data_IF_137120389258
#
_entry.id   IF_137120389258
#
_cell.length_a   1.000
_cell.length_b   1.000
_cell.length_c   1.000
_cell.angle_alpha   90.00
_cell.angle_beta   90.00
_cell.angle_gamma   90.00
#
_symmetry.space_group_name_H-M   'P 1'
#
loop_
_entity.id
_entity.type
_entity.pdbx_description
1 polymer ?
#
# COMPACT_ATOMS: atom_id res chain seq x y z
N UNK A 1 25.40 21.40 -6.53
CA UNK A 1 24.13 20.56 -6.83
C UNK A 1 23.60 19.89 -6.11
N UNK A 2 22.51 19.49 -4.69
CA UNK A 2 21.99 17.92 -4.66
C UNK A 2 21.13 17.24 -4.89
N UNK A 3 21.77 16.53 -5.63
CA UNK A 3 21.00 15.37 -6.03
C UNK A 3 19.58 15.12 -5.50
N UNK A 4 18.60 15.86 -5.43
CA UNK A 4 17.41 15.29 -4.61
C UNK A 4 17.15 13.47 -5.14
N UNK A 5 17.17 12.59 -4.78
CA UNK A 5 16.88 11.30 -5.12
C UNK A 5 15.39 11.46 -5.73
N UNK A 6 15.39 10.74 -6.51
CA UNK A 6 14.09 10.52 -7.32
C UNK A 6 12.95 9.92 -5.87
N UNK A 7 12.01 10.70 -5.73
CA UNK A 7 10.84 10.15 -4.51
C UNK A 7 10.02 9.24 -5.34
N UNK A 8 9.92 8.36 -4.91
CA UNK A 8 9.65 6.98 -5.71
C UNK A 8 8.35 6.73 -5.15
N UNK A 9 7.97 7.80 -4.10
CA UNK A 9 6.69 7.79 -2.89
C UNK A 9 5.23 8.55 -3.28
N UNK A 10 5.53 9.36 -4.31
CA UNK A 10 4.79 10.42 -4.40
C UNK A 10 2.90 9.96 -5.37
N UNK A 11 2.87 9.07 -5.35
CA UNK A 11 1.93 8.19 -6.31
C UNK A 11 0.97 7.68 -5.16
N UNK A 12 -0.75 7.81 -5.30
CA UNK A 12 -1.51 7.35 -4.89
C UNK A 12 -1.25 5.70 -4.19
N UNK A 13 -2.01 5.19 -3.12
CA UNK A 13 -1.77 3.32 -2.53
C UNK A 13 -2.52 2.97 -3.59
N UNK A 14 -2.11 1.35 -4.20
CA UNK A 14 -2.16 0.74 -5.16
C UNK A 14 -2.04 -0.58 -4.28
N UNK A 15 -2.99 -1.06 -5.27
CA UNK A 15 -3.06 -2.97 -4.76
C UNK A 15 -3.16 -3.21 -6.48
N UNK A 16 -2.83 -4.98 -6.36
CA UNK A 16 -2.77 -5.81 -7.27
C UNK A 16 -2.65 -6.90 -7.04
N UNK A 17 -3.00 -7.97 -7.92
CA UNK A 17 -2.81 -8.94 -8.18
C UNK A 17 -1.44 -9.66 -8.68
N UNK A 18 -0.34 -9.92 -8.36
CA UNK A 18 0.47 -10.26 -8.49
C UNK A 18 1.18 -11.89 -7.86
N UNK A 19 1.01 -13.16 -9.11
CA UNK A 19 1.79 -14.37 -8.33
C UNK A 19 0.62 -14.88 -7.33
N UNK A 20 -0.76 -14.69 -7.46
CA UNK A 20 -1.70 -15.11 -7.00
C UNK A 20 -2.07 -14.58 -5.13
N UNK A 21 -1.22 -13.37 -5.02
CA UNK A 21 -1.33 -12.20 -3.56
C UNK A 21 -1.96 -10.65 -4.36
N UNK A 22 -2.13 -10.91 -3.19
CA UNK A 22 -2.39 -9.21 -3.22
C UNK A 22 -1.07 -8.51 -2.72
N UNK A 23 -0.68 -7.77 -3.49
CA UNK A 23 0.78 -6.31 -3.38
C UNK A 23 -0.25 -5.24 -3.13
N UNK A 24 0.12 -4.78 -1.86
CA UNK A 24 -0.47 -3.14 -1.37
C UNK A 24 0.55 -2.26 -1.27
N UNK A 25 0.60 -1.25 -1.75
CA UNK A 25 2.01 -0.41 -1.82
C UNK A 25 1.50 0.69 -1.43
N UNK A 26 1.76 1.42 -0.24
CA UNK A 26 1.41 2.88 0.99
C UNK A 26 2.63 3.31 0.66
N UNK A 27 1.85 4.80 0.12
CA UNK A 27 3.30 5.51 0.19
C UNK A 27 4.21 6.24 1.82
N UNK A 28 5.21 6.12 1.95
CA UNK A 28 5.70 6.63 3.47
C UNK A 28 5.88 7.95 3.83
N UNK A 29 5.40 8.68 4.51
CA UNK A 29 6.04 9.96 4.98
C UNK A 29 7.18 10.37 5.04
N UNK A 30 7.99 9.19 5.27
CA UNK A 30 9.60 9.38 5.24
C UNK A 30 10.16 9.42 4.06
N UNK A 31 9.30 9.24 3.43
CA UNK A 31 9.65 8.71 2.02
C UNK A 31 9.78 6.95 1.11
N UNK A 32 10.08 6.62 -0.21
CA UNK A 32 9.29 5.61 -0.39
C UNK A 32 8.40 4.87 -0.34
N UNK A 33 7.98 3.53 -0.09
CA UNK A 33 6.67 2.97 -0.59
C UNK A 33 6.98 1.26 0.82
N UNK A 34 5.79 1.47 1.71
CA UNK A 34 5.53 0.24 2.29
C UNK A 34 4.82 -0.90 1.41
N UNK A 35 5.36 -2.04 1.29
CA UNK A 35 4.76 -3.15 0.45
C UNK A 35 4.49 -3.98 1.16
N UNK A 36 3.26 -4.49 1.45
CA UNK A 36 2.55 -5.79 1.94
C UNK A 36 2.23 -6.83 0.67
N UNK A 37 2.54 -7.74 1.05
CA UNK A 37 1.67 -8.96 0.35
C UNK A 37 1.02 -9.26 1.28
N UNK A 38 -0.31 -9.97 0.56
CA UNK A 38 -1.60 -10.49 1.49
C UNK A 38 -1.78 -11.60 0.70
N UNK A 39 -2.74 -12.99 1.12
CA UNK A 39 -3.60 -13.33 0.87
C UNK A 39 -5.21 -13.11 0.34
N UNK A 40 -5.79 -13.61 -0.29
CA UNK A 40 -6.99 -13.15 -0.62
C UNK A 40 -8.09 -12.74 0.26
N UNK A 41 -8.01 -13.65 1.19
CA UNK A 41 -8.67 -14.21 2.54
C UNK A 41 -7.87 -12.55 3.35
N UNK A 42 -6.68 -12.72 3.76
CA UNK A 42 -6.23 -11.43 4.30
C UNK A 42 -6.60 -9.81 3.68
N UNK A 43 -6.39 -10.15 2.96
CA UNK A 43 -7.13 -8.39 1.96
C UNK A 43 -8.12 -7.98 1.92
N UNK A 44 -9.32 -9.26 2.61
CA UNK A 44 -10.69 -9.18 2.25
C UNK A 44 -10.98 -8.93 3.89
N UNK A 45 -10.10 -9.12 4.85
CA UNK A 45 -10.57 -9.14 6.21
C UNK A 45 -9.85 -7.74 6.50
N UNK A 46 -9.02 -7.54 5.93
CA UNK A 46 -8.42 -5.67 5.79
C UNK A 46 -9.52 -4.62 5.26
N UNK A 47 -9.98 -5.30 4.38
CA UNK A 47 -10.99 -4.51 3.40
C UNK A 47 -11.68 -4.24 4.63
N UNK A 48 -12.50 -4.99 5.12
CA UNK A 48 -13.59 -4.97 6.32
C UNK A 48 -13.05 -3.94 7.23
N UNK A 49 -12.08 -4.18 7.59
CA UNK A 49 -12.05 -3.51 9.43
C UNK A 49 -11.21 -2.18 8.78
N UNK A 50 -10.82 -2.07 7.85
CA UNK A 50 -10.52 -0.16 7.23
C UNK A 50 -11.71 0.03 6.98
N UNK A 51 -13.12 -0.17 6.10
CA UNK A 51 -13.87 0.44 5.76
C UNK A 51 -14.73 0.45 7.55
N UNK A 52 -14.71 -0.46 8.36
CA UNK A 52 -15.56 -0.29 9.80
C UNK A 52 -14.82 1.02 10.59
N UNK A 53 -13.49 0.71 10.36
CA UNK A 53 -12.90 1.88 11.02
C UNK A 53 -13.15 3.69 10.41
N UNK A 54 -13.46 3.31 8.74
CA UNK A 54 -13.58 4.79 8.08
C UNK A 54 -15.02 5.29 8.66
N UNK A 55 -15.98 4.46 8.66
CA UNK A 55 -17.59 4.97 9.07
C UNK A 55 -17.53 5.54 10.43
N UNK A 56 -16.72 5.00 11.03
CA UNK A 56 -16.84 5.30 12.86
C UNK A 56 -16.52 6.64 12.83
#
# INVERSE_FOLDING_TARGET
MAAMKPRTGSGPMEAVEESRKIVMRIPSDGGGRLVVELSKEEAGELGRLLTEAAEA
#
